data_IF_478552411429
#
_entry.id   IF_478552411429
#
_cell.length_a   1.000
_cell.length_b   1.000
_cell.length_c   1.000
_cell.angle_alpha   90.00
_cell.angle_beta   90.00
_cell.angle_gamma   90.00
#
_symmetry.space_group_name_H-M   'P 1'
#
loop_
_entity.id
_entity.type
_entity.pdbx_description
1 polymer ?
#
# COMPACT_ATOMS: atom_id res chain seq x y z
N UNK A 1 -10.61 -22.45 -1.75
CA UNK A 1 -9.64 -21.06 -1.79
C UNK A 1 -11.10 -20.39 -1.74
N UNK A 2 -10.93 -19.14 -0.50
CA UNK A 2 -11.68 -18.14 -0.05
C UNK A 2 -11.97 -17.19 -1.36
N UNK A 3 -13.11 -17.18 -1.82
CA UNK A 3 -13.02 -15.73 -3.29
C UNK A 3 -13.22 -14.70 -2.13
N UNK A 4 -12.40 -13.51 -2.34
CA UNK A 4 -12.60 -12.35 -1.85
C UNK A 4 -12.96 -11.64 -3.12
N UNK A 5 -14.20 -11.02 -2.59
CA UNK A 5 -15.13 -10.11 -3.19
C UNK A 5 -15.23 -8.78 -2.64
N UNK A 6 -15.57 -7.27 -3.19
CA UNK A 6 -16.04 -6.73 -2.05
C UNK A 6 -16.36 -5.37 -3.63
N UNK A 7 -16.57 -4.23 -3.44
CA UNK A 7 -17.13 -2.65 -4.22
C UNK A 7 -16.11 -2.18 -4.44
N UNK A 8 -15.90 -2.48 -6.10
CA UNK A 8 -15.32 -0.87 -7.08
C UNK A 8 -14.98 0.39 -6.35
N UNK A 9 -14.36 1.52 -5.63
CA UNK A 9 -14.18 2.69 -5.34
C UNK A 9 -15.00 3.82 -6.24
N UNK A 10 -14.68 3.45 -7.46
CA UNK A 10 -14.98 3.98 -8.81
C UNK A 10 -16.30 4.13 -9.25
N UNK A 11 -16.52 2.80 -9.71
CA UNK A 11 -17.14 2.23 -10.41
C UNK A 11 -18.64 1.70 -9.67
N UNK A 12 -18.39 1.35 -8.42
CA UNK A 12 -19.46 0.81 -7.47
C UNK A 12 -19.87 -0.57 -8.17
N UNK A 13 -19.27 -1.30 -9.13
CA UNK A 13 -19.79 -3.23 -9.09
C UNK A 13 -18.38 -4.10 -8.50
N UNK A 14 -18.84 -4.98 -8.55
CA UNK A 14 -18.29 -6.06 -7.55
C UNK A 14 -17.27 -6.37 -8.17
N UNK A 15 -16.29 -6.12 -7.38
CA UNK A 15 -14.81 -7.02 -8.23
C UNK A 15 -13.95 -8.02 -6.80
N UNK A 16 -13.41 -8.61 -7.73
CA UNK A 16 -13.00 -10.14 -6.69
C UNK A 16 -11.34 -10.14 -6.92
N UNK A 17 -11.22 -10.85 -5.62
CA UNK A 17 -9.48 -11.45 -5.65
C UNK A 17 -8.49 -10.52 -5.98
N UNK A 18 -7.62 -10.30 -7.18
CA UNK A 18 -6.49 -9.75 -7.44
C UNK A 18 -7.11 -8.07 -7.63
N UNK A 19 -8.35 -7.74 -8.24
CA UNK A 19 -8.40 -6.37 -8.26
C UNK A 19 -9.03 -5.39 -7.45
N UNK A 20 -9.88 -6.69 -5.72
CA UNK A 20 -9.88 -6.20 -4.91
C UNK A 20 -8.99 -5.43 -4.07
N UNK A 21 -7.97 -6.74 -4.05
CA UNK A 21 -6.51 -6.85 -3.56
C UNK A 21 -6.02 -5.24 -3.79
N UNK A 22 -5.53 -5.01 -4.97
CA UNK A 22 -5.01 -4.18 -6.02
C UNK A 22 -5.58 -2.34 -5.51
N UNK A 23 -6.57 -2.47 -5.19
CA UNK A 23 -7.89 -1.56 -5.10
C UNK A 23 -7.49 -1.39 -2.85
N UNK A 24 -7.34 -2.54 -2.58
CA UNK A 24 -6.97 -2.56 -1.10
C UNK A 24 -5.61 -2.10 -0.73
N UNK A 25 -4.56 -2.33 -1.52
CA UNK A 25 -3.10 -1.97 -1.55
C UNK A 25 -2.79 -0.35 -1.95
N UNK A 26 -3.74 0.15 -2.76
CA UNK A 26 -3.91 1.21 -3.06
C UNK A 26 -4.61 2.29 -2.23
N UNK A 27 -5.43 1.92 -0.93
CA UNK A 27 -6.35 2.70 -0.25
C UNK A 27 -5.39 2.97 0.75
N UNK A 28 -4.60 1.66 0.95
CA UNK A 28 -3.64 2.02 2.48
C UNK A 28 -2.45 2.57 2.11
N UNK A 29 -2.03 2.70 1.16
CA UNK A 29 -0.87 3.06 0.58
C UNK A 29 -1.06 4.82 0.83
N UNK A 30 -1.89 5.16 0.00
CA UNK A 30 -2.58 6.53 -0.65
C UNK A 30 -3.06 7.32 0.83
N UNK A 31 -3.58 6.46 2.04
CA UNK A 31 -4.25 7.19 3.35
C UNK A 31 -3.52 7.39 3.97
N UNK A 32 -3.04 9.05 4.06
CA UNK A 32 -2.05 9.39 5.58
C UNK A 32 -3.00 8.61 6.90
N UNK A 33 -1.77 8.18 7.37
CA UNK A 33 -2.18 7.88 8.63
C UNK A 33 -2.47 9.18 9.64
N UNK A 34 -3.93 9.03 10.54
CA UNK A 34 -4.06 9.77 11.40
C UNK A 34 -5.38 10.43 10.68
N UNK A 35 -5.69 10.05 9.08
CA UNK A 35 -7.04 10.94 8.76
C UNK A 35 -7.86 9.86 8.58
N UNK A 36 -8.16 8.99 8.78
CA UNK A 36 -9.44 8.30 9.30
C UNK A 36 -10.10 8.16 10.70
N UNK A 37 -11.21 8.85 10.77
CA UNK A 37 -12.12 9.20 12.15
C UNK A 37 -12.16 7.50 12.68
N UNK A 38 -12.27 7.09 14.11
CA UNK A 38 -12.14 5.95 15.11
C UNK A 38 -10.95 4.91 14.30
N UNK A 39 -10.52 5.07 13.03
CA UNK A 39 -9.44 4.27 13.21
C UNK A 39 -7.99 4.82 12.65
N UNK A 40 -7.68 6.31 13.88
CA UNK A 40 -6.27 6.53 13.66
C UNK A 40 -4.89 6.12 12.89
N UNK A 41 -4.65 4.45 13.16
CA UNK A 41 -3.37 4.07 12.92
C UNK A 41 -3.75 3.84 11.51
N UNK A 42 -5.01 3.72 10.84
CA UNK A 42 -4.91 2.93 9.15
C UNK A 42 -4.33 4.03 8.38
N UNK A 43 -3.58 3.62 7.32
CA UNK A 43 -3.24 4.33 6.21
C UNK A 43 -1.43 3.62 6.68
N UNK A 44 -0.88 4.98 5.42
CA UNK A 44 0.81 4.74 5.73
C UNK A 44 1.16 6.28 6.27
N UNK A 45 2.92 6.22 6.44
CA UNK A 45 3.78 7.34 6.57
C UNK A 45 3.93 7.76 5.10
N UNK A 46 3.53 7.01 4.17
CA UNK A 46 4.36 7.67 3.07
C UNK A 46 4.03 9.00 2.81
N UNK A 47 3.01 10.13 3.26
CA UNK A 47 2.81 11.11 3.03
C UNK A 47 3.90 11.95 4.19
N UNK A 48 4.50 11.55 4.88
CA UNK A 48 5.05 12.43 5.33
C UNK A 48 6.27 11.98 5.02
N UNK A 49 7.00 11.53 3.73
CA UNK A 49 8.20 11.53 3.32
C UNK A 49 8.00 12.05 2.07
N UNK A 50 7.23 13.02 1.55
CA UNK A 50 6.86 13.20 0.45
C UNK A 50 7.84 14.89 0.71
N UNK A 51 8.59 15.40 -0.23
CA UNK A 51 9.22 16.57 -0.01
C UNK A 51 10.42 16.38 0.76
N UNK A 52 11.11 15.36 0.97
CA UNK A 52 12.15 15.07 1.50
C UNK A 52 13.34 15.04 0.39
N UNK A 53 15.05 15.12 0.71
CA UNK A 53 15.70 15.06 -0.02
C UNK A 53 15.95 13.61 -0.35
N UNK A 54 16.52 13.51 -1.34
CA UNK A 54 16.61 12.29 -1.83
C UNK A 54 18.29 11.43 -1.90
N UNK A 55 18.10 10.52 -0.64
CA UNK A 55 19.18 10.19 0.03
C UNK A 55 18.37 8.57 0.04
N UNK A 56 19.97 7.70 0.27
CA UNK A 56 19.93 6.30 0.46
C UNK A 56 18.76 6.28 1.60
N UNK A 57 19.01 7.14 2.77
CA UNK A 57 18.06 6.58 4.28
C UNK A 57 16.68 6.99 3.93
N UNK A 58 16.17 7.55 3.05
CA UNK A 58 14.79 7.58 2.17
C UNK A 58 14.66 6.60 2.12
N UNK A 59 14.93 6.26 0.93
CA UNK A 59 14.86 5.05 0.80
C UNK A 59 14.34 3.96 0.83
N UNK A 60 15.06 3.62 2.11
CA UNK A 60 14.68 2.65 3.47
C UNK A 60 13.87 3.32 4.36
N UNK A 61 13.25 4.34 4.69
CA UNK A 61 11.88 4.68 5.05
C UNK A 61 10.80 4.62 4.49
N UNK A 62 11.05 5.20 2.95
CA UNK A 62 10.22 4.42 2.24
C UNK A 62 9.93 3.12 2.10
N UNK A 63 10.37 1.96 1.82
CA UNK A 63 10.36 0.91 1.71
C UNK A 63 9.81 0.10 3.38
N UNK A 64 10.31 0.54 4.95
CA UNK A 64 9.76 0.14 5.83
C UNK A 64 8.40 0.52 6.23
N UNK A 65 8.12 2.06 5.54
CA UNK A 65 6.32 2.37 5.73
C UNK A 65 5.70 1.22 4.52
N UNK A 66 6.25 1.70 3.56
CA UNK A 66 5.32 0.32 2.58
C UNK A 66 5.33 -0.72 3.48
N UNK A 67 6.14 -1.42 3.66
CA UNK A 67 6.23 -2.67 4.29
C UNK A 67 5.36 -2.98 5.67
N UNK A 68 5.34 -2.15 6.73
CA UNK A 68 4.92 -1.61 7.92
C UNK A 68 3.74 -1.89 7.92
N UNK A 69 3.02 -0.67 6.96
CA UNK A 69 1.66 -0.37 6.39
C UNK A 69 0.41 -1.78 5.53
N UNK A 70 1.79 -2.18 5.30
CA UNK A 70 1.07 -3.42 4.23
C UNK A 70 0.56 -5.00 4.66
N UNK A 71 1.51 -4.90 5.68
CA UNK A 71 2.19 -6.21 6.70
C UNK A 71 0.88 -6.10 7.88
N UNK A 72 0.49 -5.04 8.39
CA UNK A 72 -0.37 -4.81 9.38
C UNK A 72 -1.74 -4.71 8.15
N UNK A 73 -2.40 -4.20 7.23
CA UNK A 73 -3.23 -3.89 6.77
C UNK A 73 -3.76 -4.78 5.94
N UNK A 74 -3.15 -5.77 5.10
CA UNK A 74 -3.27 -6.62 4.16
C UNK A 74 -1.94 -7.75 4.23
N UNK A 75 -2.84 -8.97 5.61
CA UNK A 75 -2.00 -9.72 5.55
C UNK A 75 -2.34 -10.73 4.98
N UNK A 76 -2.73 -11.23 3.68
CA UNK A 76 -2.91 -12.29 2.45
C UNK A 76 -2.12 -11.85 1.30
N UNK A 77 -1.27 -10.38 1.35
CA UNK A 77 -0.30 -10.20 0.58
C UNK A 77 1.35 -10.76 1.11
N UNK A 78 2.23 -11.79 0.40
CA UNK A 78 2.85 -12.20 1.37
C UNK A 78 4.55 -11.22 0.65
N UNK A 79 5.22 -10.29 1.71
CA UNK A 79 5.61 -9.03 1.07
C UNK A 79 6.88 -10.07 1.05
N UNK A 80 7.95 -9.87 -0.31
CA UNK A 80 9.77 -10.46 -0.18
C UNK A 80 10.02 -9.46 0.69
N UNK A 81 11.09 -9.51 1.98
CA UNK A 81 11.86 -8.47 2.17
C UNK A 81 13.49 -8.36 1.08
N UNK A 82 13.32 -8.66 0.45
CA UNK A 82 14.89 -8.78 -0.41
C UNK A 82 14.62 -7.40 -0.97
N UNK A 83 15.89 -6.74 -0.49
CA UNK A 83 15.64 -4.98 -1.50
C UNK A 83 16.37 -4.83 -2.74
N UNK A 84 16.86 -6.03 -3.16
CA UNK A 84 17.22 -6.19 -4.90
C UNK A 84 16.13 -5.93 -6.10
N UNK A 85 14.94 -6.04 -5.28
CA UNK A 85 14.05 -5.91 -6.30
C UNK A 85 12.68 -4.77 -6.59
N UNK A 86 13.07 -3.76 -5.52
CA UNK A 86 12.18 -2.97 -5.03
C UNK A 86 12.23 -1.56 -5.93
N UNK A 87 13.70 -1.76 -6.90
CA UNK A 87 13.91 -0.76 -7.79
C UNK A 87 13.09 -0.67 -8.77
N UNK A 88 12.38 -1.74 -9.43
CA UNK A 88 12.46 -1.87 -10.88
C UNK A 88 10.76 -1.93 -10.98
N UNK A 89 9.74 -2.75 -9.87
CA UNK A 89 8.43 -3.08 -9.79
C UNK A 89 7.15 -1.83 -9.68
N UNK A 90 7.59 -0.78 -8.83
CA UNK A 90 6.63 0.30 -8.40
C UNK A 90 6.50 1.13 -10.12
N UNK A 91 7.36 1.80 -11.14
CA UNK A 91 7.49 1.97 -12.10
C UNK A 91 6.62 1.09 -13.01
N UNK A 92 6.03 -0.02 -13.23
CA UNK A 92 4.82 -1.13 -13.85
C UNK A 92 3.97 -1.04 -13.07
N UNK A 93 3.27 -0.84 -11.91
CA UNK A 93 2.15 -0.57 -12.01
C UNK A 93 1.41 0.49 -11.69
N UNK A 94 2.03 2.00 -12.08
CA UNK A 94 1.59 2.77 -12.63
C UNK A 94 1.29 3.64 -14.23
N UNK A 95 1.04 2.44 -15.04
CA UNK A 95 0.89 2.02 -16.23
C UNK A 95 -0.31 1.08 -16.43
#
# INVERSE_FOLDING_TARGET
MTLYSGMNNTSGKVITDIDHLRQSVRDILLTPQGSRIARREYGSLLSALIDQPQNPALRLQVMSAVYVALSRWEPRLTLDPSPSTATLTVLWWWS
#
